data_IF_531176854041
#
_entry.id   IF_531176854041
#
_cell.length_a   1.000
_cell.length_b   1.000
_cell.length_c   1.000
_cell.angle_alpha   90.00
_cell.angle_beta   90.00
_cell.angle_gamma   90.00
#
_symmetry.space_group_name_H-M   'P 1'
#
loop_
_entity.id
_entity.type
_entity.pdbx_description
1 polymer ?
#
# COMPACT_ATOMS: atom_id res chain seq x y z
N UNK A 1 28.05 9.73 -7.15
CA UNK A 1 27.47 8.08 -6.31
C UNK A 1 26.22 8.62 -5.84
N UNK A 2 26.43 9.44 -4.37
CA UNK A 2 25.22 9.98 -3.81
C UNK A 2 24.03 10.27 -3.99
N UNK A 3 24.29 11.37 -5.64
CA UNK A 3 23.10 11.49 -6.11
C UNK A 3 21.97 10.70 -6.92
N UNK A 4 22.54 9.60 -7.48
CA UNK A 4 22.23 8.81 -8.51
C UNK A 4 21.63 8.21 -7.39
N UNK A 5 21.77 7.24 -6.33
CA UNK A 5 21.41 6.76 -5.58
C UNK A 5 20.44 7.10 -4.99
N UNK A 6 19.60 8.18 -4.38
CA UNK A 6 18.65 8.92 -4.08
C UNK A 6 17.65 9.44 -4.99
N UNK A 7 18.59 9.46 -6.34
CA UNK A 7 17.79 9.40 -8.03
C UNK A 7 16.24 8.03 -8.15
N UNK A 8 17.59 7.11 -7.37
CA UNK A 8 16.91 5.99 -7.90
C UNK A 8 16.12 5.17 -7.03
N UNK A 9 16.07 5.37 -5.87
CA UNK A 9 15.28 5.65 -4.72
C UNK A 9 13.91 6.29 -4.66
N UNK A 10 14.12 7.93 -5.11
CA UNK A 10 12.89 8.42 -5.81
C UNK A 10 12.20 8.11 -6.65
N UNK A 11 12.98 7.80 -7.83
CA UNK A 11 12.13 6.96 -9.00
C UNK A 11 11.43 5.75 -8.13
N UNK A 12 11.86 4.70 -7.47
CA UNK A 12 11.10 3.60 -7.18
C UNK A 12 10.19 4.14 -6.35
N UNK A 13 10.31 5.23 -5.74
CA UNK A 13 9.45 5.57 -4.93
C UNK A 13 7.83 6.27 -5.43
N UNK A 14 8.42 6.89 -6.60
CA UNK A 14 7.44 7.18 -7.48
C UNK A 14 6.29 6.90 -8.12
N UNK A 15 7.07 5.37 -9.07
CA UNK A 15 6.70 4.32 -9.56
C UNK A 15 5.55 3.73 -8.57
N UNK A 16 6.57 3.27 -7.44
CA UNK A 16 5.46 2.20 -6.85
C UNK A 16 3.97 2.64 -6.14
N UNK A 17 4.42 4.10 -5.66
CA UNK A 17 2.99 5.48 -5.26
C UNK A 17 2.21 5.18 -6.83
N UNK A 18 2.85 4.68 -7.87
CA UNK A 18 1.78 5.58 -8.90
C UNK A 18 0.91 3.61 -9.34
N UNK A 19 1.83 2.91 -9.29
CA UNK A 19 1.31 1.35 -9.56
C UNK A 19 -0.11 0.89 -8.37
N UNK A 20 -0.01 1.58 -6.74
CA UNK A 20 -1.18 1.50 -6.19
C UNK A 20 -1.61 2.63 -6.06
N UNK A 21 -1.82 3.74 -6.87
CA UNK A 21 -2.76 4.76 -7.21
C UNK A 21 -3.57 4.47 -8.42
N UNK A 22 -3.03 3.63 -9.52
CA UNK A 22 -3.80 3.30 -10.78
C UNK A 22 -3.68 1.81 -10.56
N UNK A 23 -3.47 0.78 -10.11
CA UNK A 23 -3.90 -0.78 -9.94
C UNK A 23 -4.00 -1.17 -8.64
N UNK A 24 -4.73 -0.14 -7.87
CA UNK A 24 -4.78 -0.15 -6.09
C UNK A 24 -6.02 -1.70 -6.62
N UNK A 25 -6.53 -1.97 -7.15
CA UNK A 25 -7.72 -3.13 -6.66
C UNK A 25 -6.60 -4.33 -7.16
N UNK A 26 -5.94 -4.48 -8.21
CA UNK A 26 -5.20 -5.57 -8.31
C UNK A 26 -3.64 -5.71 -7.10
N UNK A 27 -3.09 -4.94 -7.33
CA UNK A 27 -2.63 -4.80 -6.09
C UNK A 27 -2.51 -5.21 -4.80
N UNK A 28 -3.93 -4.48 -3.97
CA UNK A 28 -4.60 -4.77 -3.05
C UNK A 28 -5.16 -6.09 -2.96
N UNK A 29 -5.71 -6.41 -4.23
CA UNK A 29 -5.52 -8.30 -3.98
C UNK A 29 -4.68 -9.06 -3.91
N UNK A 30 -3.28 -8.90 -4.29
CA UNK A 30 -1.98 -9.36 -4.60
C UNK A 30 -1.53 -9.29 -3.01
N UNK A 31 -1.97 -8.37 -2.05
CA UNK A 31 -1.37 -8.09 -0.29
C UNK A 31 -2.28 -8.84 -0.10
N UNK A 32 -3.71 -8.68 0.01
CA UNK A 32 -4.50 -9.53 0.57
C UNK A 32 -4.02 -11.13 0.45
N UNK A 33 -3.44 -11.70 -0.48
CA UNK A 33 -3.71 -13.13 -1.29
C UNK A 33 -2.32 -13.44 -0.76
N UNK A 34 -1.39 -12.68 -0.93
CA UNK A 34 0.25 -12.93 -0.56
C UNK A 34 0.21 -12.54 1.36
N UNK A 35 0.17 -11.77 1.77
CA UNK A 35 0.67 -10.99 3.18
C UNK A 35 -0.74 -11.27 3.86
N UNK A 36 -1.64 -11.32 3.67
CA UNK A 36 -3.01 -11.74 4.61
C UNK A 36 -3.85 -13.00 4.22
N UNK A 37 -3.26 -13.47 3.60
CA UNK A 37 -3.57 -15.06 3.12
C UNK A 37 -3.69 -16.04 4.44
N UNK A 38 -4.67 -16.43 5.12
CA UNK A 38 -4.75 -16.84 6.47
C UNK A 38 -4.29 -18.40 6.19
N UNK A 39 -3.62 -18.89 4.79
CA UNK A 39 -2.65 -20.22 4.94
C UNK A 39 -1.26 -19.41 6.24
N UNK A 40 -1.24 -18.66 5.94
CA UNK A 40 0.49 -18.31 5.93
C UNK A 40 0.12 -17.25 8.10
N UNK A 41 -1.05 -17.75 8.55
CA UNK A 41 -1.17 -16.88 9.94
C UNK A 41 -0.73 -18.31 11.35
N UNK A 42 -0.32 -18.21 11.92
CA UNK A 42 -0.13 -19.01 13.52
C UNK A 42 -1.41 -19.14 14.21
N UNK A 43 -1.28 -19.91 14.49
CA UNK A 43 -2.79 -20.77 15.29
C UNK A 43 -3.21 -19.62 16.26
N UNK A 44 -1.83 -18.71 16.71
CA UNK A 44 -2.01 -17.97 18.10
C UNK A 44 -2.99 -16.59 17.08
N UNK A 45 -2.14 -16.04 16.01
CA UNK A 45 -2.63 -15.04 15.12
C UNK A 45 -4.65 -15.36 14.63
N UNK A 46 -4.65 -16.45 14.27
CA UNK A 46 -6.31 -16.99 14.08
C UNK A 46 -6.75 -16.58 15.16
N UNK A 47 -6.38 -16.77 16.37
CA UNK A 47 -7.54 -17.00 17.68
C UNK A 47 -7.76 -15.31 18.27
N UNK A 48 -6.57 -15.02 17.78
CA UNK A 48 -6.47 -13.07 18.44
C UNK A 48 -7.83 -12.70 17.28
N UNK A 49 -7.69 -12.84 15.92
CA UNK A 49 -8.20 -12.75 15.10
C UNK A 49 -9.96 -12.75 14.83
N UNK A 50 -10.36 -14.16 15.63
CA UNK A 50 -11.28 -14.55 15.42
C UNK A 50 -12.23 -14.06 17.48
N UNK A 51 -11.42 -13.75 18.47
CA UNK A 51 -11.82 -13.01 19.44
C UNK A 51 -12.52 -11.89 19.14
N UNK A 52 -11.53 -10.32 18.26
CA UNK A 52 -11.67 -9.31 17.80
C UNK A 52 -13.18 -9.53 16.95
N UNK A 53 -13.25 -10.49 16.31
CA UNK A 53 -14.09 -10.58 15.19
C UNK A 53 -15.64 -10.62 16.12
N UNK A 54 -15.58 -11.63 17.05
CA UNK A 54 -16.59 -12.30 17.60
C UNK A 54 -16.85 -11.33 19.07
N UNK A 55 -16.08 -10.50 19.39
CA UNK A 55 -16.45 -9.29 20.06
C UNK A 55 -17.02 -8.11 19.51
N UNK A 56 -16.89 -7.63 18.27
CA UNK A 56 -17.57 -6.90 17.67
C UNK A 56 -19.02 -7.24 16.96
N UNK A 57 -19.34 -8.63 16.92
CA UNK A 57 -20.52 -8.58 16.63
C UNK A 57 -20.87 -9.38 15.04
N UNK A 58 -19.65 -9.57 14.40
CA UNK A 58 -19.28 -9.79 13.16
C UNK A 58 -20.29 -11.12 12.86
N UNK A 59 -21.13 -11.68 12.69
CA UNK A 59 -21.64 -12.45 12.24
C UNK A 59 -21.56 -14.03 11.13
N UNK A 60 -22.12 -12.69 9.80
CA UNK A 60 -21.69 -13.50 8.99
C UNK A 60 -20.88 -12.86 7.78
N UNK A 61 -20.69 -13.87 6.77
CA UNK A 61 -19.25 -13.85 6.58
C UNK A 61 -19.41 -13.09 5.03
N UNK A 62 -20.08 -12.11 4.46
CA UNK A 62 -19.95 -12.25 3.03
C UNK A 62 -20.51 -10.05 2.95
N UNK A 63 -20.88 -9.74 4.09
CA UNK A 63 -21.55 -8.21 3.37
C UNK A 63 -20.58 -7.11 4.20
N UNK A 64 -20.12 -7.08 4.75
CA UNK A 64 -18.87 -5.85 5.60
C UNK A 64 -17.66 -6.16 5.36
N UNK A 65 -16.82 -6.96 4.45
CA UNK A 65 -15.57 -6.75 3.83
C UNK A 65 -16.16 -6.30 2.43
N UNK A 66 -17.11 -5.84 2.09
CA UNK A 66 -17.08 -5.43 0.54
C UNK A 66 -17.31 -3.64 1.12
N UNK A 67 -17.78 -3.33 1.74
CA UNK A 67 -17.66 -1.67 2.53
C UNK A 67 -16.73 -1.45 2.89
N UNK A 68 -16.05 -1.70 3.82
CA UNK A 68 -14.74 -1.87 4.57
C UNK A 68 -13.58 -2.25 3.31
N UNK A 69 -13.19 -2.82 2.13
CA UNK A 69 -12.77 -2.96 1.40
C UNK A 69 -12.25 -1.79 0.22
N UNK A 70 -13.67 -1.14 0.15
CA UNK A 70 -13.86 -0.11 -0.64
C UNK A 70 -13.21 1.25 -0.40
N UNK A 71 -13.79 1.57 1.16
CA UNK A 71 -13.23 2.32 1.73
C UNK A 71 -11.02 2.15 1.93
N UNK A 72 -11.08 1.11 2.01
CA UNK A 72 -9.35 0.84 2.37
C UNK A 72 -9.06 1.15 1.04
N UNK A 73 -9.62 0.40 -0.37
CA UNK A 73 -8.90 0.67 -1.47
C UNK A 73 -8.67 2.07 -1.61
N UNK A 74 -9.82 3.00 -1.55
CA UNK A 74 -9.76 4.33 -1.85
C UNK A 74 -8.50 5.11 -0.88
N UNK A 75 -8.06 4.74 0.73
CA UNK A 75 -7.09 4.78 0.63
C UNK A 75 -6.02 4.94 0.62
N UNK A 76 -5.56 2.97 0.02
CA UNK A 76 -4.51 2.87 -0.97
C UNK A 76 -4.24 3.76 -2.23
N UNK A 77 -5.66 4.24 -2.70
CA UNK A 77 -5.48 4.71 -4.06
C UNK A 77 -4.74 6.18 -3.86
N UNK A 78 -5.35 6.92 -2.49
CA UNK A 78 -4.76 8.57 -1.87
C UNK A 78 -3.45 8.41 -1.48
N UNK A 79 -3.25 6.99 -0.64
CA UNK A 79 -1.87 7.38 -0.27
C UNK A 79 -0.73 6.87 -1.67
N UNK A 80 -1.39 6.07 -2.09
CA UNK A 80 -0.59 5.93 -3.73
C UNK A 80 0.17 7.05 -4.16
N UNK A 81 -1.13 8.06 -4.59
CA UNK A 81 -1.04 9.26 -4.78
C UNK A 81 0.00 10.34 -4.48
N UNK A 82 -0.29 10.08 -3.15
CA UNK A 82 0.69 11.02 -1.97
C UNK A 82 2.25 10.22 -2.19
N UNK A 83 2.34 9.12 -2.18
CA UNK A 83 3.67 8.59 -2.50
C UNK A 83 4.31 8.73 -4.21
N UNK A 84 3.52 8.87 -4.90
CA UNK A 84 3.95 9.24 -5.90
C UNK A 84 4.19 10.44 -5.96
N UNK A 85 3.31 11.47 -5.82
CA UNK A 85 3.68 13.17 -5.70
C UNK A 85 5.30 13.37 -4.89
N UNK A 86 5.49 12.64 -3.60
CA UNK A 86 6.38 13.26 -3.16
C UNK A 86 7.47 12.32 -3.92
N UNK A 87 7.71 11.28 -4.65
CA UNK A 87 9.08 10.40 -5.42
C UNK A 87 9.17 11.67 -6.46
N UNK A 88 8.08 11.92 -7.29
CA UNK A 88 8.44 12.71 -8.19
C UNK A 88 9.22 13.97 -8.21
N UNK A 89 8.20 14.83 -6.62
CA UNK A 89 9.37 15.72 -6.29
C UNK A 89 10.73 15.85 -5.82
N UNK A 90 10.79 14.65 -5.24
CA UNK A 90 12.37 14.15 -4.94
C UNK A 90 13.47 13.83 -6.22
N UNK A 91 12.69 13.56 -7.44
CA UNK A 91 13.13 13.21 -8.56
C UNK A 91 13.84 14.54 -9.12
N UNK A 92 12.86 15.76 -9.38
CA UNK A 92 12.96 16.99 -9.97
C UNK A 92 13.93 17.43 -8.60
N UNK A 93 13.78 17.77 -7.64
CA UNK A 93 14.68 18.56 -7.01
C UNK A 93 15.88 18.11 -7.09
N UNK A 94 16.23 17.05 -7.40
CA UNK A 94 17.52 15.94 -7.59
C UNK A 94 18.20 16.53 -8.59
N UNK A 95 17.44 16.28 -9.58
CA UNK A 95 17.90 16.59 -11.11
C UNK A 95 18.22 18.06 -11.40
N UNK A 96 17.37 19.16 -10.61
CA UNK A 96 17.33 20.58 -10.94
C UNK A 96 18.67 20.86 -10.12
N UNK A 97 19.22 20.36 -8.52
CA UNK A 97 20.17 20.30 -7.80
C UNK A 97 21.45 19.90 -8.88
N UNK A 98 21.82 18.56 -9.92
CA UNK A 98 22.31 18.03 -10.46
C UNK A 98 22.85 19.12 -11.38
N UNK A 99 22.17 19.76 -12.55
CA UNK A 99 22.03 20.56 -13.32
C UNK A 99 22.87 21.88 -13.22
N UNK A 100 22.23 22.54 -11.96
CA UNK A 100 22.78 23.58 -11.16
C UNK A 100 24.45 23.39 -10.68
N UNK A 101 24.54 22.35 -10.46
CA UNK A 101 26.18 22.16 -10.08
C UNK A 101 27.33 22.23 -11.02
#
# INVERSE_FOLDING_TARGET
MKAVMFLLAFAALHLLGLALATNHRGFAQYVRDTWLNPVHFTPRELRRIRRIRRRNGIEHPAFHHYVQAQDRFRNLRIMGALHAALGLAGVVGIAVSVVRR
#
